data_IF_658431623895
#
_entry.id   IF_658431623895
#
_cell.length_a   1.000
_cell.length_b   1.000
_cell.length_c   1.000
_cell.angle_alpha   90.00
_cell.angle_beta   90.00
_cell.angle_gamma   90.00
#
_symmetry.space_group_name_H-M   'P 1'
#
loop_
_entity.id
_entity.type
_entity.pdbx_description
1 polymer ?
#
# COMPACT_ATOMS: atom_id res chain seq x y z
N UNK A 1 23.45 2.49 -7.22
CA UNK A 1 22.28 1.48 -6.55
C UNK A 1 22.23 0.55 -7.10
N UNK A 2 22.51 -0.90 -6.45
CA UNK A 2 22.57 -1.83 -7.46
C UNK A 2 21.03 -2.18 -7.15
N UNK A 3 20.55 -2.70 -8.40
CA UNK A 3 19.24 -3.20 -8.73
C UNK A 3 19.35 -4.93 -8.70
N UNK A 4 18.88 -5.25 -7.14
CA UNK A 4 19.02 -6.38 -6.23
C UNK A 4 18.23 -7.21 -7.97
N UNK A 5 19.51 -7.95 -7.79
CA UNK A 5 18.42 -9.55 -8.81
C UNK A 5 17.42 -10.21 -8.23
N UNK A 6 16.17 -10.60 -9.05
CA UNK A 6 15.53 -11.88 -8.49
C UNK A 6 15.39 -13.15 -9.48
N UNK A 7 15.32 -13.84 -8.52
CA UNK A 7 15.72 -15.57 -8.94
C UNK A 7 14.02 -15.94 -8.34
N UNK A 8 13.40 -17.26 -9.51
CA UNK A 8 12.12 -17.98 -9.15
C UNK A 8 12.30 -19.23 -8.55
N UNK A 9 11.81 -19.50 -7.54
CA UNK A 9 11.59 -21.13 -6.79
C UNK A 9 10.89 -21.70 -7.87
N UNK A 10 11.74 -22.62 -7.33
CA UNK A 10 11.02 -24.06 -8.40
C UNK A 10 9.81 -24.58 -8.13
N UNK A 11 8.99 -24.31 -7.62
CA UNK A 11 7.22 -24.44 -7.45
C UNK A 11 7.22 -22.85 -8.01
N UNK A 12 7.61 -21.62 -7.63
CA UNK A 12 7.69 -20.77 -8.91
C UNK A 12 7.53 -20.62 -10.06
N UNK A 13 8.56 -21.52 -10.53
CA UNK A 13 8.93 -22.12 -12.44
C UNK A 13 8.04 -22.47 -12.95
N UNK A 14 7.30 -23.62 -12.08
CA UNK A 14 6.56 -24.77 -12.26
C UNK A 14 4.94 -24.09 -12.85
N UNK A 15 4.54 -23.08 -11.61
CA UNK A 15 3.12 -22.17 -11.44
C UNK A 15 3.46 -21.38 -12.53
N UNK A 16 4.56 -20.71 -13.29
CA UNK A 16 5.09 -19.67 -14.33
C UNK A 16 4.90 -20.51 -15.98
N UNK A 17 5.16 -21.46 -15.52
CA UNK A 17 5.02 -22.60 -17.14
C UNK A 17 3.74 -22.74 -17.21
N UNK A 18 2.75 -23.32 -15.71
CA UNK A 18 1.20 -23.74 -16.36
C UNK A 18 0.62 -22.34 -16.55
N UNK A 19 1.02 -20.84 -16.08
CA UNK A 19 0.37 -19.69 -16.48
C UNK A 19 0.89 -19.42 -18.53
N UNK A 20 1.80 -19.65 -18.56
CA UNK A 20 2.49 -19.76 -20.20
C UNK A 20 2.05 -20.44 -20.55
N UNK A 21 1.87 -21.42 -20.34
CA UNK A 21 0.73 -23.04 -21.10
C UNK A 21 -0.52 -22.31 -21.44
N UNK A 22 -1.27 -22.11 -20.30
CA UNK A 22 -2.90 -21.32 -20.07
C UNK A 22 -2.77 -20.56 -21.06
N UNK A 23 -1.85 -19.41 -21.77
CA UNK A 23 -2.00 -18.28 -22.51
C UNK A 23 -1.21 -19.02 -24.27
N UNK A 24 -0.76 -19.57 -24.36
CA UNK A 24 -0.22 -20.29 -25.69
C UNK A 24 0.94 -19.43 -25.87
N UNK A 25 1.38 -18.30 -25.36
CA UNK A 25 3.05 -17.46 -25.60
C UNK A 25 3.82 -18.29 -26.39
N UNK A 26 4.44 -17.69 -27.01
CA UNK A 26 6.00 -17.79 -27.21
C UNK A 26 6.98 -17.03 -26.05
N UNK A 27 8.08 -17.32 -25.99
CA UNK A 27 9.37 -16.72 -25.19
C UNK A 27 9.68 -15.58 -26.14
N UNK A 28 9.40 -15.61 -27.34
CA UNK A 28 9.61 -14.07 -28.20
C UNK A 28 8.28 -12.84 -27.86
N UNK A 29 7.01 -13.79 -27.86
CA UNK A 29 5.99 -12.70 -27.67
C UNK A 29 6.15 -12.05 -26.12
N UNK A 30 6.39 -12.99 -25.45
CA UNK A 30 6.50 -12.67 -24.09
C UNK A 30 7.54 -11.65 -23.53
N UNK A 31 8.80 -12.11 -24.68
CA UNK A 31 9.88 -10.71 -24.14
C UNK A 31 9.44 -9.20 -25.08
N UNK A 32 8.55 -9.12 -26.16
CA UNK A 32 8.00 -8.27 -26.80
C UNK A 32 7.03 -7.59 -25.93
N UNK A 33 6.27 -8.38 -24.68
CA UNK A 33 5.32 -7.66 -24.13
C UNK A 33 6.27 -6.68 -22.57
N UNK A 34 6.85 -7.38 -22.05
CA UNK A 34 7.95 -6.71 -21.49
C UNK A 34 9.04 -6.03 -22.02
N UNK A 35 8.76 -5.14 -23.15
CA UNK A 35 9.71 -4.51 -24.14
C UNK A 35 11.28 -4.83 -24.33
N UNK A 36 11.37 -6.33 -24.24
CA UNK A 36 12.97 -7.13 -24.53
C UNK A 36 12.82 -7.18 -26.05
N UNK A 37 14.37 -7.16 -25.97
CA UNK A 37 14.16 -6.80 -27.81
C UNK A 37 15.07 -8.66 -27.59
N UNK A 38 15.28 -9.00 -26.75
CA UNK A 38 16.01 -10.64 -26.68
C UNK A 38 15.42 -11.70 -25.84
N UNK A 39 15.08 -13.14 -25.90
CA UNK A 39 14.70 -13.95 -25.31
C UNK A 39 15.23 -14.24 -23.66
N UNK A 40 16.91 -13.37 -24.02
CA UNK A 40 17.40 -13.80 -22.53
C UNK A 40 16.90 -14.35 -21.27
N UNK A 41 16.50 -12.35 -21.32
CA UNK A 41 15.56 -12.65 -19.73
C UNK A 41 14.74 -13.68 -19.42
N UNK A 42 13.44 -13.77 -20.57
CA UNK A 42 12.60 -14.30 -20.19
C UNK A 42 13.09 -16.35 -20.41
N UNK A 43 13.94 -16.66 -20.69
CA UNK A 43 14.70 -17.63 -20.57
C UNK A 43 15.30 -18.14 -19.14
N UNK A 44 16.48 -17.06 -18.83
CA UNK A 44 16.68 -17.01 -17.37
C UNK A 44 15.23 -17.44 -16.72
N UNK A 45 14.24 -16.41 -16.33
CA UNK A 45 12.96 -16.44 -15.73
C UNK A 45 12.98 -18.11 -15.53
N UNK A 46 12.72 -18.37 -16.83
CA UNK A 46 11.88 -19.91 -16.78
C UNK A 46 13.00 -21.24 -16.11
N UNK A 47 14.14 -20.93 -16.28
CA UNK A 47 15.64 -21.64 -15.96
C UNK A 47 15.53 -20.86 -14.59
N UNK A 48 15.53 -20.41 -13.96
CA UNK A 48 15.68 -20.04 -12.52
C UNK A 48 16.92 -19.55 -12.09
N UNK A 49 17.24 -18.99 -13.12
CA UNK A 49 18.58 -17.84 -13.49
C UNK A 49 18.28 -16.32 -12.69
N UNK A 50 18.71 -15.62 -11.77
CA UNK A 50 18.43 -14.28 -12.05
C UNK A 50 18.33 -13.49 -12.95
N UNK A 51 17.25 -12.41 -12.72
CA UNK A 51 17.24 -11.41 -13.43
C UNK A 51 16.87 -9.90 -12.66
N UNK A 52 16.72 -9.36 -13.93
CA UNK A 52 16.93 -7.76 -12.91
C UNK A 52 15.13 -7.59 -12.08
N UNK A 53 14.87 -7.18 -11.29
CA UNK A 53 13.80 -6.86 -10.48
C UNK A 53 12.80 -6.60 -11.14
N UNK A 54 12.91 -5.44 -11.78
CA UNK A 54 12.11 -4.57 -13.42
C UNK A 54 11.41 -5.76 -13.64
N UNK A 55 11.76 -6.75 -14.82
CA UNK A 55 11.42 -7.79 -15.63
C UNK A 55 11.54 -8.93 -14.87
N UNK A 56 11.49 -8.96 -13.70
CA UNK A 56 10.92 -10.50 -13.23
C UNK A 56 9.52 -9.90 -12.85
N UNK A 57 8.92 -8.47 -12.07
CA UNK A 57 7.34 -7.84 -12.26
C UNK A 57 6.90 -8.08 -12.90
N UNK A 58 7.64 -7.31 -14.08
CA UNK A 58 6.63 -7.46 -15.45
C UNK A 58 6.66 -8.97 -15.99
N UNK A 59 7.48 -9.86 -16.21
CA UNK A 59 7.08 -11.33 -16.64
C UNK A 59 5.83 -11.57 -15.79
N UNK A 60 6.22 -11.44 -14.77
CA UNK A 60 5.16 -12.05 -13.77
C UNK A 60 3.58 -11.59 -13.76
N UNK A 61 3.77 -10.08 -13.93
CA UNK A 61 2.30 -9.86 -14.00
C UNK A 61 1.64 -10.00 -15.27
N UNK A 62 2.49 -9.85 -16.72
CA UNK A 62 2.00 -10.34 -18.53
C UNK A 62 1.28 -11.61 -18.08
N UNK A 63 2.18 -12.35 -17.16
CA UNK A 63 1.06 -14.22 -16.94
C UNK A 63 0.31 -13.89 -15.92
N UNK A 64 -0.18 -13.04 -15.24
CA UNK A 64 -1.49 -13.03 -14.25
C UNK A 64 -1.02 -13.74 -12.95
N UNK A 65 0.48 -13.50 -12.46
CA UNK A 65 0.67 -14.47 -10.84
C UNK A 65 1.02 -12.64 -10.63
N UNK A 66 1.28 -13.29 -9.64
CA UNK A 66 2.12 -12.80 -8.24
C UNK A 66 3.23 -13.16 -7.68
N UNK A 67 4.36 -11.50 -8.19
CA UNK A 67 5.96 -12.05 -8.06
C UNK A 67 6.38 -12.42 -6.32
N UNK A 68 5.91 -12.52 -5.44
CA UNK A 68 5.84 -12.57 -4.37
C UNK A 68 5.75 -14.38 -4.23
N UNK A 69 4.89 -14.68 -4.41
CA UNK A 69 4.57 -16.08 -5.05
C UNK A 69 5.63 -17.01 -5.67
N UNK A 70 6.41 -16.66 -6.89
CA UNK A 70 7.58 -16.82 -7.71
C UNK A 70 8.68 -16.84 -7.27
N UNK A 71 8.64 -15.57 -6.53
CA UNK A 71 10.25 -15.63 -5.76
C UNK A 71 10.76 -16.21 -5.32
N UNK A 72 12.47 -16.55 -5.14
CA UNK A 72 13.12 -17.55 -4.52
C UNK A 72 13.19 -16.39 -3.10
N UNK A 73 12.40 -16.67 -2.22
CA UNK A 73 12.92 -16.27 -0.40
C UNK A 73 14.02 -16.66 -0.35
N UNK A 74 15.42 -16.05 0.08
CA UNK A 74 16.35 -16.46 0.70
C UNK A 74 15.31 -17.49 1.94
N UNK A 75 15.59 -18.54 2.25
CA UNK A 75 15.36 -18.97 3.80
C UNK A 75 15.83 -18.29 4.93
N UNK A 76 14.92 -17.32 5.76
CA UNK A 76 15.23 -16.91 6.29
C UNK A 76 15.30 -18.25 7.73
N UNK A 77 16.30 -18.43 7.75
CA UNK A 77 16.59 -19.66 8.96
C UNK A 77 15.87 -18.83 9.99
N UNK A 78 14.33 -19.74 10.80
CA UNK A 78 13.58 -19.63 11.48
C UNK A 78 14.75 -19.14 12.95
N UNK A 79 15.24 -18.11 13.14
CA UNK A 79 15.97 -17.71 14.54
C UNK A 79 15.06 -18.45 15.36
N UNK A 80 15.69 -19.51 16.16
CA UNK A 80 14.89 -20.10 17.12
C UNK A 80 14.39 -19.01 18.11
N UNK A 81 13.23 -19.44 17.99
CA UNK A 81 12.11 -18.69 18.79
C UNK A 81 12.54 -18.67 20.17
N UNK A 82 13.59 -18.00 20.21
CA UNK A 82 14.35 -17.54 21.84
C UNK A 82 15.14 -16.51 21.74
N UNK A 83 14.05 -15.19 22.04
CA UNK A 83 14.58 -14.13 22.93
C UNK A 83 15.19 -13.01 21.68
N UNK A 84 14.02 -12.65 21.37
CA UNK A 84 14.13 -11.03 21.08
C UNK A 84 14.16 -10.41 22.40
N UNK A 85 15.61 -9.89 22.80
CA UNK A 85 15.71 -9.34 24.22
C UNK A 85 14.83 -7.99 23.73
N UNK A 86 13.80 -8.30 24.37
CA UNK A 86 12.65 -7.62 24.69
C UNK A 86 12.91 -6.65 25.99
N UNK A 87 13.81 -6.24 26.24
CA UNK A 87 13.82 -5.98 27.89
C UNK A 87 14.60 -4.17 27.48
N UNK A 88 15.63 -3.84 26.75
CA UNK A 88 15.78 -2.43 26.51
C UNK A 88 15.06 -1.81 25.64
N UNK A 89 14.33 -2.05 25.20
CA UNK A 89 13.45 -1.22 23.85
C UNK A 89 12.59 -1.12 24.97
N UNK A 90 11.57 -1.59 25.21
CA UNK A 90 10.62 -2.33 26.05
C UNK A 90 10.72 -1.08 27.43
N UNK A 91 11.43 -0.90 28.06
CA UNK A 91 11.67 0.20 29.35
C UNK A 91 11.76 1.49 28.93
N UNK A 92 12.23 2.00 27.73
CA UNK A 92 12.09 2.87 27.08
C UNK A 92 11.00 3.54 26.81
N UNK A 93 10.02 2.65 26.02
CA UNK A 93 8.77 2.91 25.62
C UNK A 93 7.62 2.38 26.57
N UNK A 94 7.84 1.92 27.59
CA UNK A 94 6.98 1.94 28.94
C UNK A 94 7.56 3.54 29.81
N UNK A 95 8.26 3.97 29.77
CA UNK A 95 9.12 5.13 30.17
C UNK A 95 8.38 6.33 29.84
N UNK A 96 8.56 6.16 28.33
CA UNK A 96 7.97 7.34 27.36
C UNK A 96 6.19 7.73 27.96
N UNK A 97 5.48 6.37 27.39
CA UNK A 97 4.20 6.25 28.12
C UNK A 97 3.86 6.92 29.26
N UNK A 98 4.38 6.34 30.56
CA UNK A 98 4.34 6.80 31.66
C UNK A 98 4.84 8.60 32.24
N UNK A 99 5.74 8.94 31.23
CA UNK A 99 5.84 10.79 31.19
C UNK A 99 4.58 11.18 30.42
N UNK A 100 3.96 10.80 29.41
CA UNK A 100 3.30 11.90 28.86
C UNK A 100 1.72 10.95 29.23
N UNK A 101 1.63 9.84 30.15
CA UNK A 101 0.28 9.90 30.35
C UNK A 101 -0.10 10.93 31.50
N UNK A 102 0.77 11.38 31.93
CA UNK A 102 0.02 11.85 32.76
C UNK A 102 0.03 13.58 32.56
N UNK A 103 0.61 14.41 31.46
CA UNK A 103 0.53 15.20 30.02
C UNK A 103 -0.48 15.43 29.55
N UNK A 104 -1.21 14.15 28.85
CA UNK A 104 -2.35 13.87 28.17
C UNK A 104 -3.50 13.67 29.52
N UNK A 105 -3.52 12.83 30.45
CA UNK A 105 -4.56 13.39 31.47
C UNK A 105 -4.95 14.59 31.77
N UNK A 106 -3.96 15.61 32.11
CA UNK A 106 -4.13 17.32 32.49
C UNK A 106 -5.06 17.67 31.22
N UNK A 107 -4.67 17.08 30.15
CA UNK A 107 -4.80 18.17 29.05
C UNK A 107 -5.92 17.72 28.51
N UNK A 108 -6.39 16.38 28.16
CA UNK A 108 -7.48 15.53 27.74
C UNK A 108 -8.57 15.24 28.78
N UNK A 109 -8.25 15.37 30.35
CA UNK A 109 -9.06 14.71 31.57
C UNK A 109 -10.62 15.14 31.22
N UNK A 110 -10.41 17.13 30.93
CA UNK A 110 -11.47 17.45 30.86
C UNK A 110 -12.57 17.01 30.14
N UNK A 111 -12.25 16.68 29.13
CA UNK A 111 -12.81 15.93 27.62
C UNK A 111 -13.13 14.37 28.40
N UNK A 112 -12.38 13.88 28.83
CA UNK A 112 -12.97 12.56 29.12
C UNK A 112 -14.01 12.51 30.12
N UNK A 113 -13.95 13.66 31.11
CA UNK A 113 -14.82 13.51 32.30
C UNK A 113 -16.43 13.96 32.02
N UNK A 114 -15.92 14.94 30.70
CA UNK A 114 -17.16 15.43 30.05
C UNK A 114 -18.41 14.88 29.33
N UNK A 115 -17.36 13.86 28.38
CA UNK A 115 -18.15 12.66 27.48
C UNK A 115 -18.48 11.55 28.24
N UNK A 116 -18.01 11.70 29.48
CA UNK A 116 -18.51 10.45 30.63
C UNK A 116 -19.66 10.68 31.23
N UNK A 117 -20.15 11.61 31.69
CA UNK A 117 -21.69 12.00 31.85
C UNK A 117 -22.60 12.27 30.33
N UNK A 118 -23.46 11.62 30.87
CA UNK A 118 -24.77 11.50 29.72
C UNK A 118 -25.28 12.07 29.33
N UNK A 119 -25.07 13.38 29.45
CA UNK A 119 -25.50 14.81 29.31
C UNK A 119 -25.86 15.51 27.67
N UNK A 120 -26.95 15.27 27.44
CA UNK A 120 -27.32 15.52 25.96
C UNK A 120 -26.51 16.86 25.07
N UNK A 121 -25.62 16.72 24.47
CA UNK A 121 -24.77 17.59 23.95
C UNK A 121 -25.36 17.91 22.34
N UNK A 122 -25.30 19.67 22.10
CA UNK A 122 -26.33 20.05 21.07
C UNK A 122 -25.34 19.72 20.15
N UNK A 123 -25.98 19.31 18.84
CA UNK A 123 -24.42 19.03 17.55
C UNK A 123 -23.87 20.12 17.35
N UNK A 124 -24.14 21.31 17.72
CA UNK A 124 -23.49 22.79 17.67
C UNK A 124 -22.22 22.98 18.51
N UNK A 125 -22.02 21.96 19.71
CA UNK A 125 -20.99 22.00 20.69
C UNK A 125 -19.70 20.81 20.10
N UNK A 126 -20.33 19.97 19.13
CA UNK A 126 -19.58 19.15 18.96
C UNK A 126 -19.52 18.96 17.47
N UNK A 127 -19.83 19.94 16.64
CA UNK A 127 -19.16 20.06 15.44
C UNK A 127 -18.50 21.19 14.95
N UNK A 128 -17.52 20.89 14.35
CA UNK A 128 -16.14 22.22 14.60
C UNK A 128 -16.63 22.92 13.25
N UNK A 129 -17.32 24.14 13.22
CA UNK A 129 -17.50 24.81 11.77
C UNK A 129 -16.56 24.16 10.26
N UNK A 130 -16.46 23.94 9.60
CA UNK A 130 -15.77 23.74 8.75
C UNK A 130 -15.58 24.89 7.89
N UNK A 131 -14.20 25.67 7.74
CA UNK A 131 -14.05 26.89 7.31
C UNK A 131 -13.48 26.00 5.86
N UNK A 132 -13.97 26.00 4.80
CA UNK A 132 -13.56 26.08 3.53
C UNK A 132 -13.14 27.33 2.96
N UNK A 133 -12.02 27.30 2.79
CA UNK A 133 -11.48 28.53 2.12
C UNK A 133 -11.70 28.50 0.70
N UNK A 134 -12.41 29.80 0.24
CA UNK A 134 -12.81 29.68 -1.22
C UNK A 134 -11.68 29.35 -2.35
N UNK A 135 -10.41 29.76 -2.19
CA UNK A 135 -9.62 29.57 -3.01
C UNK A 135 -8.92 28.69 -1.84
N UNK A 136 -7.74 28.10 -2.96
CA UNK A 136 -6.54 27.13 -2.52
C UNK A 136 -5.93 28.08 -2.53
N UNK A 137 -5.07 28.19 -1.72
CA UNK A 137 -3.65 28.82 -1.53
C UNK A 137 -2.78 28.59 -2.83
N UNK A 138 -2.63 29.92 -3.12
CA UNK A 138 -1.85 29.87 -4.84
C UNK A 138 -0.60 28.47 -5.01
N UNK A 139 -0.06 28.15 -3.64
CA UNK A 139 1.03 27.01 -3.21
C UNK A 139 0.27 25.62 -3.19
N UNK A 140 -0.30 25.06 -4.78
CA UNK A 140 -0.75 23.51 -4.99
C UNK A 140 -0.27 23.56 -5.95
N UNK A 141 0.78 22.21 -5.90
CA UNK A 141 1.50 21.53 -6.96
C UNK A 141 0.92 21.42 -8.33
N UNK A 142 1.25 21.63 -9.57
CA UNK A 142 0.43 21.21 -10.75
C UNK A 142 0.73 19.65 -10.61
N UNK A 143 -0.46 18.97 -10.72
CA UNK A 143 0.02 17.27 -10.96
C UNK A 143 -1.47 16.61 -11.66
N UNK A 144 -1.84 16.59 -13.09
CA UNK A 144 -3.10 16.49 -13.91
C UNK A 144 -3.39 15.26 -13.07
N UNK A 145 -5.16 15.72 -13.08
CA UNK A 145 -6.33 14.65 -13.62
C UNK A 145 -7.31 15.65 -13.09
N UNK A 146 -7.74 16.39 -13.84
CA UNK A 146 -9.37 17.13 -13.95
C UNK A 146 -10.38 15.96 -13.90
N UNK A 147 -11.30 15.76 -12.86
CA UNK A 147 -12.34 14.83 -13.19
C UNK A 147 -13.84 16.05 -14.00
N UNK A 148 -14.11 15.75 -14.30
CA UNK A 148 -15.47 16.44 -15.00
C UNK A 148 -16.23 17.10 -14.02
N UNK A 149 -16.33 18.75 -14.25
CA UNK A 149 -17.19 19.59 -13.85
C UNK A 149 -18.44 18.64 -13.52
N UNK A 150 -18.92 18.92 -12.22
CA UNK A 150 -20.28 19.07 -11.72
C UNK A 150 -21.30 19.76 -11.70
N UNK A 151 -21.87 19.33 -12.95
CA UNK A 151 -23.53 20.69 -13.16
C UNK A 151 -24.05 20.60 -12.15
N UNK A 152 -24.69 21.89 -11.20
CA UNK A 152 -25.89 21.64 -10.15
C UNK A 152 -27.48 21.39 -10.99
N UNK A 153 -27.97 20.06 -10.32
CA UNK A 153 -29.43 19.83 -10.72
C UNK A 153 -30.28 21.00 -10.55
N UNK A 154 -30.71 22.07 -11.81
CA UNK A 154 -31.60 23.06 -11.13
C UNK A 154 -32.98 22.00 -10.69
N UNK A 155 -33.61 22.66 -9.29
CA UNK A 155 -34.41 21.99 -8.50
C UNK A 155 -35.45 23.19 -9.42
N UNK A 156 -36.66 22.23 -9.71
CA UNK A 156 -37.64 22.81 -10.48
C UNK A 156 -38.76 23.19 -9.27
N UNK A 157 -39.82 24.16 -9.45
CA UNK A 157 -40.45 24.65 -8.57
C UNK A 157 -41.65 24.04 -8.29
N UNK A 158 -41.85 23.13 -7.18
CA UNK A 158 -43.11 22.33 -7.03
C UNK A 158 -44.49 23.42 -6.83
N UNK A 159 -45.17 23.38 -7.69
CA UNK A 159 -46.77 24.12 -7.55
C UNK A 159 -47.33 23.21 -6.46
N UNK A 160 -48.07 23.71 -5.76
CA UNK A 160 -49.26 23.31 -4.65
C UNK A 160 -50.49 23.91 -5.56
N UNK A 161 -51.32 22.96 -5.61
CA UNK A 161 -52.90 23.30 -6.00
C UNK A 161 -53.74 22.40 -4.79
#
# INVERSE_FOLDING_TARGET
MGKRSLKASQSGIAKAKQAFQRKGWTQEYLAAEVGLETRQSVWKFFAGRPIERHLFIDICFRLDLEWEDIVELPEVEPLPAEVIEKSSAEHWLEQARSSLSSAIQQQCGFLQATLDMAHPLTLEQVYTPVRVLPEPNHQAMVGSNRPPEFQPVRSAPVSLD
#
